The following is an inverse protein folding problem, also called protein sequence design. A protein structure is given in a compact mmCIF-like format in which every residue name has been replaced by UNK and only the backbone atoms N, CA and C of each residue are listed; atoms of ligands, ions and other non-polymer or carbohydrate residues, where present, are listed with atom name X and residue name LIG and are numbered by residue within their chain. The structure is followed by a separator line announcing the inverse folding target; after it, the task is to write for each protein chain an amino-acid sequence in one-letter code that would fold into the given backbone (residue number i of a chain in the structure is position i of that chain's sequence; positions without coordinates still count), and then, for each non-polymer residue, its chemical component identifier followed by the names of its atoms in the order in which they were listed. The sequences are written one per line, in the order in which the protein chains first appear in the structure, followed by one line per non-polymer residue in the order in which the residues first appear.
data_IF_620631176311
#
_entry.id   IF_620631176311
#
_cell.length_a   1.000
_cell.length_b   1.000
_cell.length_c   1.000
_cell.angle_alpha   90.00
_cell.angle_beta   90.00
_cell.angle_gamma   90.00
#
_symmetry.space_group_name_H-M   'P 1'
#
loop_
_entity.id
_entity.type
_entity.pdbx_description
1 polymer ?
#
# COMPACT_ATOMS: atom_id res chain seq x y z
N UNK A 1 -15.85 12.92 -7.61
CA UNK A 1 -15.37 14.82 -7.26
C UNK A 1 -15.28 14.99 -5.82
N UNK A 2 -14.26 15.29 -4.78
CA UNK A 2 -15.30 15.81 -3.64
C UNK A 2 -16.39 16.43 -4.03
N UNK A 3 -16.98 17.19 -3.36
CA UNK A 3 -18.08 18.61 -3.22
C UNK A 3 -18.17 19.29 -1.76
N UNK A 4 -17.47 18.27 -1.13
CA UNK A 4 -16.91 19.07 0.22
C UNK A 4 -16.18 20.32 0.02
N UNK A 5 -16.03 21.12 0.73
CA UNK A 5 -15.35 22.43 1.32
C UNK A 5 -13.98 22.38 1.99
N UNK A 6 -13.16 22.21 0.87
CA UNK A 6 -11.58 21.81 1.87
C UNK A 6 -11.72 22.57 3.26
N UNK A 7 -11.32 21.94 4.03
CA UNK A 7 -10.94 22.37 5.50
C UNK A 7 -9.54 23.07 5.36
N UNK A 8 -9.37 23.90 5.76
CA UNK A 8 -7.81 24.58 6.36
C UNK A 8 -7.24 24.15 7.39
N UNK A 9 -6.35 23.62 6.68
CA UNK A 9 -4.98 22.69 7.57
C UNK A 9 -4.04 23.98 8.13
N UNK A 10 -4.03 24.14 9.05
CA UNK A 10 -2.92 24.98 9.43
C UNK A 10 -1.63 24.36 9.81
N UNK A 11 -0.63 24.71 9.21
CA UNK A 11 0.77 24.34 9.85
C UNK A 11 1.27 24.07 11.46
N UNK A 12 0.29 24.84 12.02
CA UNK A 12 0.16 24.82 13.78
C UNK A 12 -0.23 23.78 14.33
N UNK A 13 -1.04 22.78 13.46
CA UNK A 13 -1.86 22.22 13.61
C UNK A 13 -1.28 20.60 13.93
N UNK A 14 -0.33 20.41 13.00
CA UNK A 14 0.80 19.71 12.30
C UNK A 14 1.36 18.92 13.69
N UNK A 15 0.76 17.62 14.21
CA UNK A 15 1.71 16.51 15.33
C UNK A 15 2.37 15.67 14.73
N UNK A 16 3.36 15.08 15.09
CA UNK A 16 3.90 13.93 14.60
C UNK A 16 3.23 12.82 15.16
N UNK A 17 3.25 11.62 14.39
CA UNK A 17 2.70 10.64 15.13
C UNK A 17 3.05 9.73 15.93
N UNK A 18 2.30 8.92 17.31
CA UNK A 18 2.88 8.50 18.11
C UNK A 18 3.91 7.05 17.54
N UNK A 19 3.43 6.67 16.52
CA UNK A 19 3.91 4.98 16.05
C UNK A 19 4.15 5.57 14.31
N UNK A 20 5.01 4.64 13.85
CA UNK A 20 5.48 5.04 12.91
C UNK A 20 5.68 3.57 11.85
N UNK A 21 5.69 4.00 10.58
CA UNK A 21 6.03 2.45 9.95
C UNK A 21 7.68 2.17 9.05
N UNK A 22 8.22 1.72 9.34
CA UNK A 22 9.65 1.48 8.95
C UNK A 22 9.89 0.42 7.92
N UNK A 23 9.03 -0.51 7.64
CA UNK A 23 8.55 -1.17 6.55
C UNK A 23 7.01 -2.03 6.32
N UNK A 24 6.69 -2.19 5.16
CA UNK A 24 5.66 -2.72 4.41
C UNK A 24 5.55 -3.59 3.39
N UNK A 25 4.87 -4.92 3.94
CA UNK A 25 5.62 -5.96 3.46
C UNK A 25 3.43 -6.11 2.64
N UNK A 26 3.75 -6.13 1.46
CA UNK A 26 2.53 -6.35 0.45
C UNK A 26 1.96 -7.08 0.04
N UNK A 27 0.97 -8.13 0.36
CA UNK A 27 0.89 -9.76 -0.81
C UNK A 27 -0.57 -9.29 -1.09
N UNK A 28 -0.87 -8.50 -2.80
CA UNK A 28 -2.24 -8.65 -3.60
C UNK A 28 -2.36 -9.61 -3.54
N UNK A 29 -3.47 -10.49 -3.80
CA UNK A 29 -3.92 -11.84 -4.68
C UNK A 29 -5.12 -11.13 -5.38
N UNK A 30 -4.90 -10.58 -6.70
CA UNK A 30 -5.37 -9.59 -7.41
C UNK A 30 -6.61 -10.65 -8.25
N UNK A 31 -7.95 -9.92 -7.77
CA UNK A 31 -9.12 -10.09 -8.84
C UNK A 31 -9.73 -8.68 -8.91
N UNK A 32 -10.35 -9.12 -9.76
CA UNK A 32 -11.51 -7.27 -10.27
C UNK A 32 -12.36 -6.99 -9.49
N UNK A 33 -13.03 -8.36 -9.13
CA UNK A 33 -13.69 -8.15 -8.00
C UNK A 33 -13.78 -8.40 -6.61
N UNK A 34 -12.68 -9.03 -6.62
CA UNK A 34 -12.63 -9.39 -4.90
C UNK A 34 -11.08 -9.69 -4.86
N UNK A 35 -10.36 -8.18 -5.14
CA UNK A 35 -8.91 -8.29 -4.54
C UNK A 35 -8.71 -8.06 -3.03
N UNK A 36 -7.88 -9.43 -2.82
CA UNK A 36 -7.23 -9.48 -0.58
C UNK A 36 -5.99 -8.93 -0.93
N UNK A 37 -6.04 -8.14 -0.31
CA UNK A 37 -4.58 -7.04 0.01
C UNK A 37 -4.33 -7.79 1.71
N UNK A 38 -2.95 -8.07 1.94
CA UNK A 38 -2.51 -8.55 3.02
C UNK A 38 -1.55 -7.72 3.58
N UNK A 39 -1.28 -6.65 4.08
CA UNK A 39 -0.37 -5.97 4.43
C UNK A 39 0.18 -6.11 5.65
N UNK A 40 1.72 -6.23 6.10
CA UNK A 40 2.05 -6.61 7.38
C UNK A 40 3.17 -5.20 7.43
N UNK A 41 2.66 -4.17 8.72
CA UNK A 41 3.83 -3.32 9.17
C UNK A 41 4.74 -3.57 9.80
N UNK A 42 5.82 -3.16 10.02
CA UNK A 42 6.83 -2.90 10.91
C UNK A 42 6.53 -1.42 11.70
N UNK A 43 6.42 -1.51 13.01
CA UNK A 43 5.78 -0.43 13.77
C UNK A 43 7.00 0.09 14.77
N UNK A 44 7.84 1.13 14.33
CA UNK A 44 8.08 1.54 15.82
C UNK A 44 7.49 2.94 16.33
N UNK A 45 7.67 3.17 17.81
CA UNK A 45 7.78 4.20 18.55
C UNK A 45 8.13 5.50 18.02
N UNK A 46 6.98 6.34 18.05
CA UNK A 46 8.06 7.81 17.27
C UNK A 46 8.72 8.58 18.68
N UNK A 47 9.79 8.43 18.95
CA UNK A 47 10.37 9.09 20.40
C UNK A 47 10.14 10.81 20.06
N UNK A 48 10.06 11.27 18.99
CA UNK A 48 9.63 12.64 19.12
C UNK A 48 8.15 13.13 19.17
N UNK A 49 7.35 12.23 19.52
CA UNK A 49 5.94 12.25 19.42
C UNK A 49 5.21 12.15 20.86
N UNK A 50 4.45 12.97 21.63
CA UNK A 50 3.60 12.57 22.41
C UNK A 50 2.93 10.64 22.54
N UNK A 51 3.30 9.81 23.83
CA UNK A 51 2.84 8.88 23.84
C UNK A 51 0.91 9.06 23.33
N UNK A 52 0.91 7.89 22.26
CA UNK A 52 -0.41 7.80 21.89
C UNK A 52 -0.97 6.47 21.38
N UNK A 53 -1.84 6.42 20.51
CA UNK A 53 -2.33 5.10 19.93
C UNK A 53 -1.56 5.16 18.33
N UNK A 54 -1.54 3.51 17.98
CA UNK A 54 -1.58 3.84 16.68
C UNK A 54 -2.74 4.24 16.19
N UNK A 55 -2.10 5.34 14.74
CA UNK A 55 -3.59 5.63 13.84
C UNK A 55 -3.35 4.80 12.20
N UNK A 56 -4.26 4.34 12.08
CA UNK A 56 -4.43 3.21 10.92
C UNK A 56 -5.75 4.42 10.31
N UNK A 57 -5.19 4.93 8.82
CA UNK A 57 -6.08 5.39 8.02
C UNK A 57 -6.53 4.94 7.01
N UNK A 58 -8.32 4.72 6.42
CA UNK A 58 -8.89 3.36 5.47
C UNK A 58 -9.86 4.30 4.93
N UNK A 59 -10.36 4.00 3.59
CA UNK A 59 -11.48 4.63 3.20
C UNK A 59 -12.20 3.60 2.04
N UNK A 60 -13.43 3.08 2.04
CA UNK A 60 -14.30 2.16 1.54
C UNK A 60 -13.47 1.05 1.84
N UNK A 61 -12.87 0.51 2.74
CA UNK A 61 -12.39 -0.78 2.82
C UNK A 61 -13.07 -1.95 3.59
N UNK A 62 -13.31 -3.12 2.98
CA UNK A 62 -13.55 -4.59 4.32
C UNK A 62 -12.54 -4.87 4.72
N UNK A 63 -12.53 -4.56 5.83
CA UNK A 63 -11.53 -5.47 6.71
C UNK A 63 -12.24 -6.56 7.05
N UNK A 64 -11.19 -7.88 6.71
CA UNK A 64 -11.24 -8.94 7.04
C UNK A 64 -10.56 -9.74 8.49
N UNK A 65 -9.38 -9.26 8.21
CA UNK A 65 -8.97 -9.75 9.45
C UNK A 65 -7.60 -8.00 10.00
N UNK A 66 -7.82 -8.17 11.75
CA UNK A 66 -6.49 -7.13 11.98
C UNK A 66 -6.03 -8.04 13.42
N UNK A 67 -4.03 -7.80 13.63
CA UNK A 67 -3.56 -8.64 14.45
C UNK A 67 -2.29 -7.92 15.02
N UNK A 68 -2.37 -7.91 15.95
CA UNK A 68 -0.68 -7.17 16.35
C UNK A 68 -0.21 -7.89 17.10
N UNK A 69 1.30 -8.29 16.98
CA UNK A 69 2.28 -9.56 17.31
C UNK A 69 1.49 -10.85 17.51
N UNK A 70 1.10 -11.33 16.03
CA UNK A 70 0.09 -12.48 15.67
C UNK A 70 -1.34 -12.48 16.32
N UNK A 71 -1.56 -11.85 17.54
CA UNK A 71 -2.67 -11.81 18.43
C UNK A 71 -3.89 -10.93 17.73
N UNK A 72 -4.97 -10.84 17.85
CA UNK A 72 -6.19 -10.01 18.10
C UNK A 72 -5.79 -9.04 19.08
N UNK A 73 -6.08 -7.80 18.54
CA UNK A 73 -5.84 -6.21 19.42
C UNK A 73 -6.95 -6.61 20.37
N UNK A 74 -6.49 -6.09 22.00
CA UNK A 74 -7.48 -6.54 22.57
C UNK A 74 -8.89 -5.57 22.79
N UNK A 75 -8.59 -4.30 22.14
CA UNK A 75 -9.68 -3.58 22.31
C UNK A 75 -9.52 -2.32 21.68
N UNK A 76 -9.61 -2.63 19.94
CA UNK A 76 -9.24 -1.47 18.68
C UNK A 76 -11.01 -0.58 18.85
N UNK A 77 -10.27 0.23 18.14
CA UNK A 77 -11.61 1.49 18.29
C UNK A 77 -11.77 1.82 16.61
N UNK A 78 -12.38 0.95 15.73
CA UNK A 78 -13.05 0.97 14.69
C UNK A 78 -14.02 1.84 14.30
N UNK A 79 -13.70 2.77 13.62
CA UNK A 79 -14.89 3.49 12.23
C UNK A 79 -14.52 3.09 11.49
N UNK A 80 -15.57 3.79 10.52
CA UNK A 80 -15.66 3.59 8.92
C UNK A 80 -14.18 3.83 8.13
N UNK A 81 -13.37 4.91 8.44
CA UNK A 81 -12.40 5.65 8.27
C UNK A 81 -11.05 5.54 9.00
N UNK A 82 -11.35 5.28 10.49
CA UNK A 82 -9.58 4.85 11.46
C UNK A 82 -9.92 3.95 12.00
N UNK A 83 -8.58 3.28 12.48
CA UNK A 83 -8.51 2.63 13.49
C UNK A 83 -7.95 2.87 14.50
N UNK A 84 -7.78 3.21 16.05
CA UNK A 84 -6.85 3.38 16.96
C UNK A 84 -6.77 1.96 17.57
N UNK A 85 -5.31 1.80 18.10
CA UNK A 85 -4.84 0.78 18.55
C UNK A 85 -4.19 0.96 19.90
N UNK A 86 -4.01 1.07 21.28
CA UNK A 86 -3.19 1.15 22.00
C UNK A 86 -2.26 0.59 22.15
N UNK A 87 -0.90 0.46 22.04
CA UNK A 87 0.21 -0.31 21.61
C UNK A 87 1.36 -0.27 22.84
N UNK A 88 1.32 -1.15 23.15
CA UNK A 88 2.78 -0.97 24.34
C UNK A 88 4.13 -1.27 23.97
N UNK A 89 4.92 -0.97 24.50
CA UNK A 89 6.63 -1.26 24.47
C UNK A 89 7.08 0.05 22.98
N UNK A 90 8.16 -0.56 22.62
CA UNK A 90 9.12 0.31 21.71
C UNK A 90 8.69 -0.36 20.01
N UNK A 91 8.25 -1.47 20.10
CA UNK A 91 8.11 -2.11 18.67
C UNK A 91 7.22 -2.83 18.57
N UNK A 92 6.23 -2.90 17.64
CA UNK A 92 5.38 -4.09 17.05
C UNK A 92 4.84 -4.44 16.15
N UNK A 93 4.51 -5.67 15.20
CA UNK A 93 4.09 -6.08 13.90
C UNK A 93 2.52 -5.96 14.00
N UNK A 94 1.84 -5.40 12.82
CA UNK A 94 0.59 -5.35 12.51
C UNK A 94 0.45 -6.06 11.33
N UNK A 95 -0.54 -6.81 11.41
CA UNK A 95 -1.00 -7.69 9.90
C UNK A 95 -2.11 -7.34 10.05
N UNK A 96 -2.38 -6.86 8.53
CA UNK A 96 -3.78 -6.38 8.30
C UNK A 96 -4.50 -7.33 6.86
N UNK A 97 -5.61 -7.67 7.04
CA UNK A 97 -6.07 -8.27 5.48
C UNK A 97 -7.49 -7.54 5.49
N UNK A 98 -7.13 -6.86 4.20
CA UNK A 98 -8.21 -5.96 3.38
C UNK A 98 -8.92 -6.80 2.07
N UNK A 99 -10.35 -6.64 2.24
CA UNK A 99 -10.72 -6.85 1.08
C UNK A 99 -11.38 -5.45 -0.11
N UNK A 100 -11.20 -5.54 -1.00
CA UNK A 100 -11.20 -4.17 -2.48
C UNK A 100 -11.71 -4.83 -3.26
N UNK A 101 -12.66 -4.14 -4.44
CA UNK A 101 -13.36 -4.27 -5.40
C UNK A 101 -12.61 -3.40 -6.48
N UNK A 102 -11.75 -3.79 -6.62
CA UNK A 102 -11.18 -2.34 -8.06
C UNK A 102 -11.82 -2.32 -9.10
N UNK A 103 -12.77 -3.40 -9.57
CA UNK A 103 -13.77 -2.81 -10.77
C UNK A 103 -14.66 -2.15 -10.55
N UNK A 104 -15.34 -1.88 -9.10
CA UNK A 104 -16.49 -1.07 -8.91
C UNK A 104 -15.60 0.40 -8.36
N UNK A 105 -14.65 0.40 -8.21
CA UNK A 105 -13.46 1.72 -8.28
C UNK A 105 -13.58 2.40 -9.10
N UNK A 106 -15.18 3.82 -9.24
CA UNK A 106 -15.10 4.71 -10.07
C UNK A 106 -15.06 6.16 -9.70
N UNK A 107 -13.75 6.05 -8.21
CA UNK A 107 -13.08 7.16 -7.82
C UNK A 107 -11.72 7.72 -8.17
N UNK A 108 -11.17 6.22 -9.16
CA UNK A 108 -9.80 6.38 -9.87
C UNK A 108 -8.83 6.45 -8.92
N UNK A 109 -8.94 6.35 -7.34
CA UNK A 109 -8.00 6.61 -6.17
C UNK A 109 -8.10 5.21 -5.54
N UNK A 110 -6.39 5.12 -5.15
CA UNK A 110 -6.44 3.71 -4.53
C UNK A 110 -6.48 2.76 -6.03
N UNK A 111 -6.18 1.59 -5.90
CA UNK A 111 -6.57 0.42 -6.74
C UNK A 111 -7.94 0.37 -7.73
N UNK A 112 -7.72 0.45 -9.12
CA UNK A 112 -8.72 0.23 -9.48
C UNK A 112 -8.34 -0.57 -10.97
N UNK A 113 -9.55 -0.84 -11.81
CA UNK A 113 -9.17 -1.84 -13.02
C UNK A 113 -9.56 -0.34 -14.22
N UNK A 114 -8.62 -0.80 -15.65
CA UNK A 114 -9.26 0.26 -16.73
C UNK A 114 -8.77 -0.51 -18.15
N UNK A 115 -9.79 -0.67 -18.63
CA UNK A 115 -8.73 -1.27 -19.78
C UNK A 115 -8.69 -2.57 -20.01
N UNK A 116 -8.95 -3.50 -18.87
CA UNK A 116 -8.51 -4.78 -18.58
C UNK A 116 -7.37 -5.10 -17.49
N UNK A 117 -6.89 -3.86 -17.36
CA UNK A 117 -5.78 -4.26 -16.75
C UNK A 117 -5.89 -3.66 -15.30
N UNK A 118 -4.65 -3.64 -14.07
CA UNK A 118 -5.06 -2.92 -12.66
C UNK A 118 -4.03 -1.84 -12.61
N UNK A 119 -4.80 -0.80 -12.28
CA UNK A 119 -3.73 0.49 -12.06
C UNK A 119 -3.84 1.32 -10.51
N UNK A 120 -3.22 1.54 -9.93
CA UNK A 120 -3.10 2.29 -8.59
C UNK A 120 -2.65 4.01 -8.95
N UNK A 121 -3.63 4.54 -8.26
CA UNK A 121 -3.53 6.34 -8.34
C UNK A 121 -3.50 6.67 -6.80
N UNK A 122 -2.17 6.95 -5.86
CA UNK A 122 -2.10 6.50 -4.82
C UNK A 122 -1.95 8.27 -4.18
N UNK A 123 -1.64 9.67 -5.00
CA UNK A 123 -1.51 10.47 -4.73
C UNK A 123 -2.70 11.33 -4.78
N UNK A 124 -3.16 12.30 -3.42
CA UNK A 124 -2.44 12.66 -2.42
C UNK A 124 -2.60 11.70 -1.53
N UNK A 125 -3.91 11.09 -0.92
CA UNK A 125 -4.54 10.39 -0.08
C UNK A 125 -5.09 8.70 -0.73
N UNK A 126 -4.99 8.56 -1.97
CA UNK A 126 -5.27 7.42 -2.41
C UNK A 126 -4.72 5.36 -1.70
N UNK A 127 -3.54 5.63 -1.24
CA UNK A 127 -3.43 4.67 -0.30
C UNK A 127 -4.02 4.05 0.39
N UNK A 128 -4.57 4.79 1.19
CA UNK A 128 -5.62 4.83 2.53
C UNK A 128 -6.67 3.53 1.97
N UNK A 129 -7.06 3.96 0.64
CA UNK A 129 -7.86 3.00 -0.36
C UNK A 129 -7.51 1.85 -1.07
N UNK A 130 -6.49 0.86 -0.46
CA UNK A 130 -5.92 -0.09 -0.94
C UNK A 130 -5.86 -1.06 0.33
N UNK A 131 -5.41 -0.79 1.74
CA UNK A 131 -5.13 -1.00 2.90
C UNK A 131 -5.28 0.13 3.99
N UNK A 132 -5.36 -0.30 5.54
CA UNK A 132 -5.18 0.54 6.61
C UNK A 132 -3.81 0.87 6.91
N UNK A 133 -3.61 2.15 6.52
CA UNK A 133 -2.30 2.43 6.94
C UNK A 133 -1.75 4.07 7.42
N UNK A 134 -0.71 4.36 8.18
CA UNK A 134 -0.46 5.57 8.43
C UNK A 134 -0.77 6.50 7.38
N UNK A 135 -1.65 6.72 6.44
CA UNK A 135 -1.16 7.73 5.41
C UNK A 135 -1.08 9.05 5.43
N UNK A 136 0.01 9.25 5.63
CA UNK A 136 0.88 10.52 5.42
C UNK A 136 1.84 10.63 4.81
N UNK A 137 2.29 11.82 4.40
CA UNK A 137 3.89 11.98 3.78
C UNK A 137 4.83 11.80 4.69
N UNK A 138 5.09 12.24 5.99
CA UNK A 138 5.76 12.65 6.89
C UNK A 138 5.99 10.69 7.74
N UNK A 139 5.03 9.70 7.00
CA UNK A 139 4.93 8.44 7.57
C UNK A 139 6.36 7.79 6.11
N UNK A 140 7.73 7.46 6.49
CA UNK A 140 8.67 7.00 5.28
C UNK A 140 8.80 5.68 5.66
N UNK A 141 8.51 4.61 4.65
CA UNK A 141 8.72 3.44 4.70
C UNK A 141 9.26 2.60 3.74
N UNK A 142 9.59 1.29 3.63
CA UNK A 142 10.06 0.65 2.93
C UNK A 142 9.35 -0.45 2.50
N UNK A 143 9.11 -0.63 1.15
CA UNK A 143 8.39 -1.44 0.30
C UNK A 143 8.42 -2.41 0.10
N UNK A 144 8.31 -3.66 0.61
CA UNK A 144 8.45 -5.60 -0.11
C UNK A 144 6.75 -5.51 -0.68
N UNK A 145 6.33 -5.88 -1.94
CA UNK A 145 5.27 -5.78 -2.57
C UNK A 145 5.53 -7.33 -3.43
N UNK A 146 4.67 -8.24 -2.97
CA UNK A 146 4.32 -9.42 -3.98
C UNK A 146 2.54 -9.48 -4.80
N UNK A 147 2.75 -9.58 -5.91
CA UNK A 147 1.90 -9.67 -6.81
C UNK A 147 1.33 -10.87 -7.17
N UNK A 148 0.22 -11.55 -7.07
CA UNK A 148 -0.53 -12.55 -7.72
C UNK A 148 -1.36 -12.34 -8.74
N UNK A 149 -1.37 -13.02 -10.10
CA UNK A 149 -2.74 -12.75 -10.60
C UNK A 149 -2.97 -13.82 -11.54
N UNK A 150 -4.09 -13.81 -12.53
CA UNK A 150 -3.96 -14.36 -13.63
C UNK A 150 -2.84 -14.13 -14.47
N UNK A 151 -2.75 -15.34 -14.96
CA UNK A 151 -1.02 -15.14 -15.86
C UNK A 151 -1.76 -14.89 -17.54
N UNK A 152 -2.97 -15.19 -17.91
CA UNK A 152 -3.05 -15.20 -19.42
C UNK A 152 -3.94 -13.70 -19.62
N UNK A 153 -4.54 -13.29 -18.55
CA UNK A 153 -5.27 -11.89 -18.35
C UNK A 153 -4.16 -10.84 -17.71
N UNK A 154 -3.06 -10.59 -17.30
CA UNK A 154 -2.51 -10.16 -16.24
C UNK A 154 -1.19 -10.35 -16.42
N UNK A 155 -0.31 -10.35 -17.59
CA UNK A 155 0.53 -11.45 -18.00
C UNK A 155 2.38 -10.20 -17.43
N UNK A 156 2.21 -9.13 -17.20
CA UNK A 156 2.86 -8.31 -16.71
C UNK A 156 2.81 -7.87 -15.28
N UNK A 157 3.30 -8.19 -13.92
CA UNK A 157 3.13 -7.51 -13.01
C UNK A 157 4.12 -6.77 -12.56
N UNK A 158 3.88 -5.08 -12.80
CA UNK A 158 5.19 -4.69 -12.34
C UNK A 158 4.44 -3.69 -10.41
N UNK A 159 5.43 -2.91 -10.05
CA UNK A 159 5.69 -2.51 -8.82
C UNK A 159 6.73 -1.37 -8.66
N UNK A 160 6.97 -0.65 -7.58
CA UNK A 160 8.18 -0.04 -7.48
C UNK A 160 9.34 -0.43 -7.42
N UNK A 161 10.66 -0.04 -7.31
CA UNK A 161 11.85 -0.55 -7.08
C UNK A 161 12.30 -1.94 -7.96
N UNK A 162 13.06 -2.93 -7.58
CA UNK A 162 13.90 -3.88 -8.33
C UNK A 162 12.75 -5.32 -8.01
N UNK A 163 12.62 -6.04 -9.13
CA UNK A 163 12.30 -7.51 -9.43
C UNK A 163 13.11 -8.28 -8.54
N UNK A 164 12.59 -9.36 -7.47
CA UNK A 164 13.46 -9.66 -6.43
C UNK A 164 12.92 -11.59 -6.32
N UNK A 165 11.81 -11.68 -7.06
CA UNK A 165 11.13 -12.76 -7.42
C UNK A 165 10.02 -12.51 -8.08
N UNK A 166 9.98 -13.86 -9.33
CA UNK A 166 8.89 -14.20 -9.86
C UNK A 166 8.84 -15.28 -10.19
N UNK A 167 7.62 -16.13 -10.24
CA UNK A 167 7.26 -17.40 -10.65
C UNK A 167 5.93 -17.86 -10.95
N UNK A 168 5.77 -18.95 -11.51
CA UNK A 168 4.49 -19.54 -11.63
C UNK A 168 3.55 -20.17 -10.48
N UNK A 169 2.48 -19.87 -10.52
CA UNK A 169 1.63 -20.47 -9.15
C UNK A 169 0.39 -21.64 -9.80
N UNK A 170 0.18 -22.65 -9.07
CA UNK A 170 -1.30 -23.15 -9.15
C UNK A 170 -2.15 -22.72 -9.90
N UNK A 171 -3.03 -23.01 -11.06
CA UNK A 171 -4.62 -22.85 -11.42
C UNK A 171 -4.11 -21.75 -12.41
N UNK A 172 -3.09 -21.48 -13.16
CA UNK A 172 -2.78 -20.93 -14.36
C UNK A 172 -2.53 -19.39 -13.47
N UNK A 173 -2.16 -18.88 -12.47
CA UNK A 173 -1.86 -17.96 -11.71
C UNK A 173 0.09 -17.63 -11.75
N UNK A 174 0.11 -16.74 -11.45
CA UNK A 174 1.60 -16.11 -11.38
C UNK A 174 1.64 -15.20 -10.51
N UNK A 175 3.50 -15.19 -9.77
CA UNK A 175 3.36 -13.76 -8.96
C UNK A 175 4.68 -13.12 -9.66
N UNK A 176 4.85 -12.16 -9.30
CA UNK A 176 6.07 -11.16 -8.97
C UNK A 176 6.40 -10.26 -7.72
N UNK A 177 7.55 -10.75 -7.01
CA UNK A 177 7.96 -10.00 -5.78
C UNK A 177 8.99 -8.64 -6.02
N UNK A 178 8.56 -7.55 -5.52
CA UNK A 178 9.49 -6.41 -6.02
C UNK A 178 9.75 -5.94 -4.64
N UNK A 179 10.89 -5.12 -4.32
CA UNK A 179 11.41 -4.60 -3.41
C UNK A 179 11.84 -2.78 -3.51
N UNK A 180 11.25 -1.61 -3.00
CA UNK A 180 12.07 -0.60 -3.23
C UNK A 180 12.86 -0.05 -1.58
N UNK A 181 14.18 -0.54 -1.77
CA UNK A 181 14.84 -0.15 -0.94
C UNK A 181 14.95 1.11 -0.52
N UNK A 182 13.93 2.00 -0.68
CA UNK A 182 14.62 3.20 -0.28
C UNK A 182 13.27 4.30 0.09
N UNK A 183 13.32 4.43 1.59
CA UNK A 183 11.83 4.78 2.45
C UNK A 183 11.20 5.47 2.03
N UNK A 184 9.85 5.59 1.53
CA UNK A 184 8.93 6.47 0.58
C UNK A 184 7.81 6.60 1.56
N UNK A 185 6.90 7.49 0.72
CA UNK A 185 5.84 7.75 1.50
C UNK A 185 4.71 7.00 0.68
N UNK A 186 3.73 6.89 1.12
CA UNK A 186 2.22 6.21 0.67
C UNK A 186 1.76 6.38 -0.95
N UNK A 187 1.77 7.95 -0.92
CA UNK A 187 1.19 8.14 -2.18
C UNK A 187 1.77 8.12 -3.10
N UNK A 188 3.33 7.33 -2.95
CA UNK A 188 4.38 7.37 -4.17
C UNK A 188 4.51 5.63 -4.95
N UNK A 189 3.13 4.95 -4.06
CA UNK A 189 3.13 3.50 -3.94
C UNK A 189 2.11 3.83 -5.70
N UNK A 190 2.86 2.68 -6.51
CA UNK A 190 2.49 2.27 -7.53
C UNK A 190 2.53 0.57 -7.86
N UNK A 191 1.20 0.11 -8.42
CA UNK A 191 1.18 -1.06 -8.79
C UNK A 191 0.63 -1.28 -10.30
N UNK A 192 1.06 -1.83 -11.22
CA UNK A 192 0.39 -1.94 -12.66
C UNK A 192 0.01 -3.66 -12.77
N UNK A 193 -0.57 -4.44 -13.15
CA UNK A 193 -0.52 -5.70 -13.86
C UNK A 193 -1.77 -5.95 -14.92
N UNK A 194 -1.25 -6.15 -15.86
CA UNK A 194 -1.90 -5.92 -17.35
C UNK A 194 -1.32 -6.88 -18.38
N UNK A 195 -1.70 -6.46 -19.80
CA UNK A 195 -0.98 -6.67 -21.00
C UNK A 195 -0.60 -5.60 -21.70
N UNK A 196 0.45 -5.68 -21.53
CA UNK A 196 1.15 -4.48 -21.77
C UNK A 196 1.97 -4.69 -23.09
N UNK A 197 2.19 -3.39 -24.29
CA UNK A 197 3.20 -3.64 -24.65
C UNK A 197 5.12 -2.78 -24.46
N UNK A 198 6.32 -3.61 -25.14
CA UNK A 198 7.42 -3.09 -24.15
C UNK A 198 7.81 -2.45 -25.47
N UNK A 199 8.31 -1.33 -25.47
CA UNK A 199 9.18 -0.19 -26.09
C UNK A 199 10.32 0.11 -25.52
N UNK A 200 11.51 -0.88 -25.42
CA UNK A 200 12.44 -0.93 -25.22
C UNK A 200 13.52 0.24 -26.06
N UNK A 201 14.41 0.91 -25.09
CA UNK A 201 15.43 1.95 -25.99
C UNK A 201 16.81 2.13 -24.68
N UNK A 202 17.91 1.63 -25.66
CA UNK A 202 19.45 2.02 -24.82
C UNK A 202 19.59 3.58 -24.99
N UNK A 203 20.36 3.89 -23.85
CA UNK A 203 20.95 5.46 -23.86
C UNK A 203 21.90 5.23 -22.82
N UNK A 204 22.13 6.52 -23.83
CA UNK A 204 23.68 6.58 -22.72
C UNK A 204 23.51 8.32 -21.93
N UNK A 205 24.03 7.85 -20.56
CA UNK A 205 23.54 9.35 -19.90
C UNK A 205 25.05 10.15 -19.89
N UNK A 206 25.05 11.07 -19.92
CA UNK A 206 25.98 12.08 -19.72
C UNK A 206 27.60 11.75 -19.12
N UNK A 207 27.46 11.23 -17.51
CA UNK A 207 27.85 10.39 -17.19
C UNK A 207 29.16 8.87 -17.83
N UNK A 208 28.34 8.75 -19.32
CA UNK A 208 28.64 7.64 -20.45
C UNK A 208 28.13 6.01 -19.76
N UNK A 209 27.46 6.26 -18.92
CA UNK A 209 26.26 4.88 -18.34
C UNK A 209 25.62 4.49 -19.56
N UNK A 210 25.73 3.34 -19.93
CA UNK A 210 24.40 2.66 -20.81
C UNK A 210 23.36 2.41 -19.26
N UNK A 211 21.94 3.13 -20.31
CA UNK A 211 20.87 2.17 -19.19
C UNK A 211 19.80 1.71 -20.38
N UNK A 212 18.71 1.06 -19.84
CA UNK A 212 17.78 0.57 -20.62
C UNK A 212 16.57 0.87 -20.21
#
# INVERSE_FOLDING_TARGET
MRTETPQTILRSDYRPLAWTVTHIDLHFALDPAATFVTSKLTLVRNPAAPAGPLVLLGDELELVSLKIDDRAPAAPRISPTVIEIDLEGESATAEIVTRIAPETNTALSGLYTSRGGFFTQCEAEGFRRITWFPDRPDVMARFTVTLEADKARFPVLLSNGNLIGEGELPDGRHFARWEDPFPKPSYLFALVAADLAVNERKIRTMSGREVL
#
